data_IF_801791642760
#
_entry.id   IF_801791642760
#
_cell.length_a   1.000
_cell.length_b   1.000
_cell.length_c   1.000
_cell.angle_alpha   90.00
_cell.angle_beta   90.00
_cell.angle_gamma   90.00
#
_symmetry.space_group_name_H-M   'P 1'
#
loop_
_entity.id
_entity.type
_entity.pdbx_description
1 polymer ?
#
# COMPACT_ATOMS: atom_id res chain seq x y z
N UNK A 1 -34.57 54.06 42.85
CA UNK A 1 -35.13 52.90 41.75
C UNK A 1 -34.07 52.71 41.06
N UNK A 2 -33.84 51.50 41.42
CA UNK A 2 -32.39 50.46 40.52
C UNK A 2 -33.48 50.57 39.04
N UNK A 3 -32.80 51.26 37.86
CA UNK A 3 -33.26 51.19 36.64
C UNK A 3 -32.48 49.89 36.23
N UNK A 4 -33.03 48.91 36.22
CA UNK A 4 -32.85 47.36 35.65
C UNK A 4 -32.05 48.23 34.32
N UNK A 5 -30.69 48.05 33.58
CA UNK A 5 -30.74 47.65 32.09
C UNK A 5 -31.47 46.11 31.78
N UNK A 6 -31.99 46.07 30.82
CA UNK A 6 -32.79 45.44 29.91
C UNK A 6 -32.01 44.46 29.39
N UNK A 7 -31.84 43.49 29.67
CA UNK A 7 -30.90 42.31 29.17
C UNK A 7 -30.67 42.72 27.24
N UNK A 8 -29.63 42.98 27.12
CA UNK A 8 -29.45 43.11 25.78
C UNK A 8 -29.73 41.99 24.66
N UNK A 9 -30.87 42.23 24.09
CA UNK A 9 -31.05 40.79 23.14
C UNK A 9 -30.02 41.21 22.09
N UNK A 10 -29.32 40.06 22.12
CA UNK A 10 -28.02 39.70 20.76
C UNK A 10 -28.20 39.26 19.65
N UNK A 11 -28.26 40.12 18.51
CA UNK A 11 -29.10 39.12 17.57
C UNK A 11 -27.73 37.82 16.85
N UNK A 12 -29.05 37.10 16.49
CA UNK A 12 -28.43 35.50 15.80
C UNK A 12 -27.83 35.67 14.54
N UNK A 13 -26.92 35.02 13.96
CA UNK A 13 -26.39 35.07 12.63
C UNK A 13 -27.83 35.10 11.64
N UNK A 14 -28.88 34.56 11.81
CA UNK A 14 -29.55 34.52 10.69
C UNK A 14 -30.52 35.74 10.59
N UNK A 15 -30.25 36.70 11.65
CA UNK A 15 -30.87 38.24 11.67
C UNK A 15 -30.12 39.28 11.37
N UNK A 16 -28.70 39.17 11.02
CA UNK A 16 -27.56 39.66 10.69
C UNK A 16 -27.14 39.81 9.85
N UNK A 17 -26.75 40.97 8.46
CA UNK A 17 -26.36 40.73 7.04
C UNK A 17 -25.21 40.07 6.70
N UNK A 18 -25.41 39.05 5.73
CA UNK A 18 -24.84 37.75 5.68
C UNK A 18 -24.18 37.44 4.06
N UNK A 19 -24.33 39.37 3.40
CA UNK A 19 -23.80 39.62 2.12
C UNK A 19 -23.59 41.46 2.27
N UNK A 20 -22.57 41.85 1.81
CA UNK A 20 -22.18 42.99 1.04
C UNK A 20 -22.18 43.24 -0.62
N UNK A 21 -22.29 44.48 -0.92
CA UNK A 21 -22.92 45.29 -2.38
C UNK A 21 -21.04 45.85 -2.50
N UNK A 22 -20.40 44.95 -1.74
CA UNK A 22 -19.09 46.00 -2.20
C UNK A 22 -17.72 45.28 -3.48
N UNK A 23 -16.99 45.15 -4.17
CA UNK A 23 -16.14 45.29 -4.92
C UNK A 23 -15.89 43.54 -4.93
N UNK A 24 -16.22 43.30 -6.08
CA UNK A 24 -15.92 41.71 -6.08
C UNK A 24 -14.27 41.02 -6.05
N UNK A 25 -13.85 40.33 -5.47
CA UNK A 25 -12.54 40.27 -5.21
C UNK A 25 -11.60 39.52 -6.54
N UNK A 26 -10.86 40.02 -6.12
CA UNK A 26 -9.82 39.30 -7.19
C UNK A 26 -9.39 37.75 -7.00
N UNK A 27 -9.11 36.87 -8.71
CA UNK A 27 -9.18 36.01 -8.44
C UNK A 27 -8.36 35.20 -7.25
N UNK A 28 -7.21 35.86 -7.15
CA UNK A 28 -6.39 35.46 -6.02
C UNK A 28 -6.50 35.30 -4.62
N UNK A 29 -7.55 36.13 -4.22
CA UNK A 29 -7.92 36.51 -2.97
C UNK A 29 -9.30 35.15 -2.79
N UNK A 30 -9.99 34.85 -3.98
CA UNK A 30 -10.31 33.92 -3.83
C UNK A 30 -9.51 32.37 -3.84
N UNK A 31 -8.82 32.46 -4.54
CA UNK A 31 -8.18 30.44 -4.92
C UNK A 31 -7.30 30.97 -3.45
N UNK A 32 -6.37 31.58 -2.67
CA UNK A 32 -5.55 31.22 -1.50
C UNK A 32 -6.18 30.97 -0.81
N UNK A 33 -7.06 31.31 0.12
CA UNK A 33 -7.92 31.11 1.23
C UNK A 33 -8.15 29.54 1.18
N UNK A 34 -8.83 29.55 -0.27
CA UNK A 34 -9.65 27.84 -0.66
C UNK A 34 -8.71 27.34 -0.66
N UNK A 35 -7.46 27.21 -1.18
CA UNK A 35 -6.24 25.91 -1.47
C UNK A 35 -5.95 25.51 0.36
N UNK A 36 -5.97 26.95 0.99
CA UNK A 36 -5.42 26.56 2.33
C UNK A 36 -6.11 25.94 3.55
N UNK A 37 -7.84 26.63 2.77
CA UNK A 37 -8.86 25.31 3.46
C UNK A 37 -8.84 23.81 2.89
N UNK A 38 -8.45 23.36 1.49
CA UNK A 38 -8.62 22.39 0.62
C UNK A 38 -7.40 21.52 1.79
N UNK A 39 -6.44 21.99 1.57
CA UNK A 39 -5.14 21.43 2.27
C UNK A 39 -5.72 21.33 3.84
N UNK A 40 -5.69 21.97 4.78
CA UNK A 40 -6.51 21.85 5.70
C UNK A 40 -7.40 21.07 6.28
N UNK A 41 -8.07 20.68 5.14
CA UNK A 41 -9.68 19.96 5.04
C UNK A 41 -8.95 18.17 5.47
N UNK A 42 -7.26 18.03 4.31
CA UNK A 42 -7.05 16.88 4.40
C UNK A 42 -6.29 16.55 5.46
N UNK A 43 -5.81 17.66 6.14
CA UNK A 43 -4.62 17.52 7.09
C UNK A 43 -5.53 17.20 8.38
N UNK A 44 -6.60 17.71 8.71
CA UNK A 44 -7.85 17.83 9.96
C UNK A 44 -8.87 16.95 9.45
N UNK A 45 -8.89 16.05 8.82
CA UNK A 45 -10.35 15.48 8.10
C UNK A 45 -11.14 14.16 9.04
N UNK A 46 -10.21 13.77 10.20
CA UNK A 46 -11.55 13.68 11.42
C UNK A 46 -11.61 14.56 12.17
N UNK A 47 -10.57 15.70 12.53
CA UNK A 47 -11.07 16.60 13.55
C UNK A 47 -12.23 17.97 13.11
N UNK A 48 -12.79 17.98 14.40
CA UNK A 48 -14.01 18.20 14.29
C UNK A 48 -14.68 19.76 15.10
N UNK A 49 -13.22 20.17 15.68
CA UNK A 49 -13.18 21.11 16.89
C UNK A 49 -12.55 22.27 16.31
N UNK A 50 -12.92 22.76 14.93
CA UNK A 50 -12.14 23.46 13.84
C UNK A 50 -13.16 24.44 13.23
N UNK A 51 -12.75 25.63 12.69
CA UNK A 51 -13.36 26.09 11.37
C UNK A 51 -12.68 26.88 10.93
N UNK A 52 -12.53 27.27 9.35
CA UNK A 52 -11.65 28.04 8.65
C UNK A 52 -13.01 28.20 7.94
N UNK A 53 -12.93 29.99 7.93
CA UNK A 53 -13.69 30.77 7.03
C UNK A 53 -13.23 31.68 5.99
N UNK A 54 -13.69 31.57 4.59
CA UNK A 54 -13.42 32.81 3.88
C UNK A 54 -14.48 33.50 3.48
N UNK A 55 -13.86 34.74 2.99
CA UNK A 55 -14.81 35.80 3.13
C UNK A 55 -15.86 35.91 4.02
N UNK A 56 -15.91 35.69 5.35
CA UNK A 56 -16.85 35.91 5.77
C UNK A 56 -16.91 36.50 7.10
N UNK A 57 -18.11 37.30 7.47
CA UNK A 57 -18.41 38.58 8.36
C UNK A 57 -18.09 37.61 9.72
N UNK A 58 -17.13 38.59 10.55
CA UNK A 58 -16.96 38.32 11.97
C UNK A 58 -17.27 39.53 12.97
N UNK A 59 -18.42 38.99 13.74
CA UNK A 59 -19.32 40.07 14.96
C UNK A 59 -18.70 39.90 16.18
N UNK A 60 -18.18 40.47 16.46
CA UNK A 60 -17.26 40.47 18.28
C UNK A 60 -18.28 41.46 19.04
N UNK A 61 -19.03 42.07 18.43
CA UNK A 61 -19.99 43.17 19.65
C UNK A 61 -21.52 43.55 19.04
N UNK A 62 -22.67 43.37 19.42
CA UNK A 62 -23.81 43.39 18.95
C UNK A 62 -23.93 45.47 18.42
N UNK A 63 -24.54 45.19 17.14
CA UNK A 63 -24.43 46.82 16.73
C UNK A 63 -22.77 47.10 16.14
N UNK A 64 -22.20 46.76 16.17
CA UNK A 64 -20.79 46.88 15.52
C UNK A 64 -20.57 46.18 13.93
N UNK A 65 -20.00 46.92 13.14
CA UNK A 65 -19.73 46.53 11.78
C UNK A 65 -18.95 45.23 12.09
N UNK A 66 -19.05 44.15 11.27
CA UNK A 66 -18.33 42.47 10.70
C UNK A 66 -17.14 43.23 10.40
N UNK A 67 -16.22 42.22 10.85
CA UNK A 67 -14.54 42.04 10.07
C UNK A 67 -14.54 41.29 9.41
N UNK A 68 -14.75 41.34 7.92
CA UNK A 68 -14.67 40.38 6.97
C UNK A 68 -13.13 40.54 6.61
N UNK A 69 -12.05 39.59 6.61
CA UNK A 69 -10.76 38.79 6.51
C UNK A 69 -11.30 37.84 5.49
N UNK A 70 -10.52 38.19 4.70
CA UNK A 70 -9.72 37.09 3.42
C UNK A 70 -10.21 35.91 3.68
N UNK A 71 -9.63 35.23 4.73
CA UNK A 71 -9.62 34.27 5.52
C UNK A 71 -9.40 34.03 6.99
N UNK A 72 -10.06 33.07 7.59
CA UNK A 72 -9.53 33.13 9.03
C UNK A 72 -9.40 31.83 9.95
N UNK A 73 -9.01 31.04 10.92
CA UNK A 73 -8.66 29.92 11.43
C UNK A 73 -9.45 30.07 12.88
N UNK A 74 -10.19 29.71 13.46
CA UNK A 74 -10.33 29.02 14.77
C UNK A 74 -10.36 27.83 15.02
N UNK A 75 -9.85 27.50 16.48
CA UNK A 75 -9.86 26.29 17.11
C UNK A 75 -11.28 26.45 17.91
N UNK A 76 -10.95 25.03 18.59
CA UNK A 76 -11.92 24.84 19.44
C UNK A 76 -13.78 24.71 19.37
N UNK A 77 -14.10 25.16 18.01
CA UNK A 77 -15.60 25.66 17.84
C UNK A 77 -15.99 24.41 17.02
N UNK A 78 -17.13 23.83 16.58
CA UNK A 78 -17.60 22.96 15.80
C UNK A 78 -17.44 22.82 14.31
N UNK A 79 -16.82 22.31 13.65
CA UNK A 79 -16.22 22.42 12.15
C UNK A 79 -17.62 22.65 11.66
N UNK A 80 -18.81 21.70 11.55
CA UNK A 80 -20.05 21.51 11.40
C UNK A 80 -21.15 22.23 12.12
N UNK A 81 -21.31 23.44 12.33
CA UNK A 81 -22.23 24.24 13.23
C UNK A 81 -23.71 24.03 12.80
N UNK A 82 -24.49 23.20 13.72
CA UNK A 82 -25.87 22.94 13.44
C UNK A 82 -26.89 24.23 14.00
N UNK A 83 -27.45 24.92 13.29
CA UNK A 83 -28.08 26.24 14.11
C UNK A 83 -30.33 25.64 14.68
N UNK A 84 -30.50 26.01 15.65
CA UNK A 84 -32.07 25.58 16.06
C UNK A 84 -33.00 25.77 14.92
N UNK A 85 -32.72 26.10 13.58
CA UNK A 85 -33.55 26.44 12.50
C UNK A 85 -33.52 25.05 11.99
N UNK A 86 -32.59 23.99 12.13
CA UNK A 86 -32.36 22.86 11.40
C UNK A 86 -31.33 23.02 10.42
N UNK A 87 -30.87 24.24 9.78
CA UNK A 87 -29.98 24.80 8.66
C UNK A 87 -28.45 24.01 9.30
N UNK A 88 -27.97 23.83 8.64
CA UNK A 88 -26.32 23.78 8.74
C UNK A 88 -25.40 24.46 7.92
N UNK A 89 -24.31 25.11 8.71
CA UNK A 89 -23.42 25.48 8.27
C UNK A 89 -23.77 27.14 9.20
N UNK A 90 -22.44 28.05 9.29
CA UNK A 90 -22.73 29.36 9.12
C UNK A 90 -23.11 29.97 8.29
N UNK A 91 -24.05 31.62 8.95
CA UNK A 91 -23.88 32.75 8.13
C UNK A 91 -23.12 33.59 8.20
N UNK A 92 -22.63 33.87 9.31
CA UNK A 92 -21.59 34.46 9.39
C UNK A 92 -20.74 33.83 10.82
N UNK A 93 -19.26 34.37 11.59
CA UNK A 93 -18.93 33.50 12.62
C UNK A 93 -19.32 34.99 13.96
N UNK A 94 -20.11 34.79 14.54
CA UNK A 94 -20.78 35.31 15.89
C UNK A 94 -20.23 34.65 16.90
N UNK A 95 -19.63 35.82 17.80
CA UNK A 95 -18.38 35.17 18.76
C UNK A 95 -19.56 34.63 19.94
N UNK A 96 -20.64 35.36 19.87
CA UNK A 96 -21.54 34.97 20.91
C UNK A 96 -22.34 33.49 20.84
N UNK A 97 -22.80 33.29 19.52
CA UNK A 97 -22.97 32.08 19.35
C UNK A 97 -21.62 30.78 19.46
N UNK A 98 -20.64 31.34 19.22
CA UNK A 98 -19.09 30.17 19.46
C UNK A 98 -18.87 30.39 20.86
N UNK A 99 -19.33 30.29 22.12
CA UNK A 99 -19.20 30.81 23.68
C UNK A 99 -17.63 31.90 23.25
N UNK A 100 -17.68 32.62 22.91
CA UNK A 100 -16.42 33.64 22.55
C UNK A 100 -15.33 33.14 22.26
N UNK A 101 -15.42 31.86 21.51
CA UNK A 101 -13.92 31.81 21.08
C UNK A 101 -13.60 32.47 19.99
N UNK A 102 -12.60 32.86 19.99
CA UNK A 102 -11.80 34.28 19.22
C UNK A 102 -11.11 32.98 17.88
N UNK A 103 -11.37 33.64 16.79
CA UNK A 103 -10.31 33.26 15.52
C UNK A 103 -9.10 33.61 15.96
N UNK A 104 -7.67 32.29 16.17
CA UNK A 104 -6.53 32.49 16.18
C UNK A 104 -5.87 33.48 15.25
N UNK A 105 -5.91 33.14 13.71
CA UNK A 105 -5.58 33.36 13.14
C UNK A 105 -6.60 34.16 11.92
N UNK A 106 -5.62 35.41 11.14
CA UNK A 106 -6.37 35.85 10.15
C UNK A 106 -5.42 35.96 8.83
N UNK A 107 -5.95 36.02 7.74
CA UNK A 107 -5.44 36.08 6.50
C UNK A 107 -5.87 37.04 5.58
N UNK A 108 -5.03 37.96 5.34
CA UNK A 108 -5.25 38.80 4.05
C UNK A 108 -3.95 38.84 2.63
N UNK A 109 -5.27 38.48 1.47
CA UNK A 109 -4.45 38.75 0.21
C UNK A 109 -4.28 39.80 -0.59
N UNK A 110 -3.07 40.46 -0.53
CA UNK A 110 -3.29 42.05 -1.43
C UNK A 110 -2.67 41.93 -2.58
N UNK A 111 -3.14 43.04 -3.60
CA UNK A 111 -2.82 43.18 -5.23
C UNK A 111 -1.83 44.43 -5.37
N UNK A 112 -2.84 45.56 -4.94
CA UNK A 112 -1.88 46.57 -5.93
C UNK A 112 -1.96 47.70 -5.18
N UNK A 113 -2.76 48.45 -3.96
CA UNK A 113 -2.30 50.27 -3.70
C UNK A 113 -2.26 49.80 -1.51
N UNK A 114 -1.62 50.29 -1.55
CA UNK A 114 -1.17 50.30 0.36
C UNK A 114 -1.75 51.59 0.70
N UNK A 115 -3.48 51.81 1.04
CA UNK A 115 -4.15 52.72 0.91
C UNK A 115 -4.15 52.97 2.57
N UNK A 116 -4.45 53.73 3.92
CA UNK A 116 -4.23 53.60 4.79
C UNK A 116 -5.15 52.43 5.64
N UNK A 117 -6.13 52.16 4.95
CA UNK A 117 -6.60 50.90 5.09
C UNK A 117 -6.07 49.82 5.93
N UNK A 118 -5.03 49.62 5.35
CA UNK A 118 -4.37 48.17 6.28
C UNK A 118 -3.66 48.23 7.43
N UNK A 119 -3.31 49.91 7.60
CA UNK A 119 -2.93 50.17 9.25
C UNK A 119 -3.81 50.18 9.87
N UNK A 120 -4.99 50.27 9.77
CA UNK A 120 -5.95 50.04 10.32
C UNK A 120 -6.47 48.69 10.54
N UNK A 121 -6.62 48.16 10.04
CA UNK A 121 -7.08 46.76 9.88
C UNK A 121 -5.85 45.66 10.50
N UNK A 122 -4.91 46.29 10.60
CA UNK A 122 -3.94 45.77 11.52
C UNK A 122 -3.57 46.32 13.30
N UNK A 123 -4.37 47.65 13.17
CA UNK A 123 -4.51 47.73 14.46
C UNK A 123 -5.58 46.91 15.50
N UNK A 124 -6.76 47.31 14.37
CA UNK A 124 -8.24 46.41 14.43
C UNK A 124 -7.97 45.24 14.94
N UNK A 125 -7.36 43.60 14.37
CA UNK A 125 -6.93 42.57 14.59
C UNK A 125 -6.04 42.82 16.24
N UNK A 126 -5.25 43.59 16.12
CA UNK A 126 -4.17 43.27 17.18
C UNK A 126 -5.37 43.75 18.78
N UNK A 127 -5.95 44.51 18.61
CA UNK A 127 -7.37 45.32 19.77
C UNK A 127 -8.45 44.23 19.79
N UNK A 128 -8.53 43.37 18.51
CA UNK A 128 -9.60 41.98 19.15
C UNK A 128 -8.82 40.80 19.59
N UNK A 129 -7.52 40.75 19.71
CA UNK A 129 -6.40 40.05 20.32
C UNK A 129 -6.44 38.54 19.25
N UNK A 130 -6.81 38.98 18.17
CA UNK A 130 -6.70 37.70 17.15
C UNK A 130 -5.08 37.26 17.34
N UNK A 131 -4.28 35.94 17.26
CA UNK A 131 -3.55 35.77 17.61
C UNK A 131 -2.16 36.08 16.87
N UNK A 132 -2.18 35.59 15.50
CA UNK A 132 -1.58 35.56 14.36
C UNK A 132 -2.37 36.41 13.00
N UNK A 133 -1.78 37.21 12.31
CA UNK A 133 -2.31 38.08 11.26
C UNK A 133 -1.05 37.07 10.34
N UNK A 134 -1.94 36.77 9.36
CA UNK A 134 -0.85 36.41 7.48
C UNK A 134 -1.21 37.80 6.99
N UNK A 135 -0.12 37.70 6.19
CA UNK A 135 -0.30 38.98 4.81
C UNK A 135 0.61 38.20 3.68
N UNK A 136 -0.10 38.42 2.43
CA UNK A 136 0.74 37.85 1.58
C UNK A 136 -0.01 38.93 0.28
N UNK A 137 1.08 39.21 -0.44
CA UNK A 137 0.80 40.34 -1.64
C UNK A 137 1.08 38.78 -3.05
N UNK A 138 0.48 39.65 -3.66
CA UNK A 138 0.26 38.68 -4.85
C UNK A 138 0.69 39.53 -6.30
N UNK A 139 0.89 40.82 -5.84
CA UNK A 139 1.40 41.25 -7.35
C UNK A 139 2.93 41.11 -7.12
N UNK A 140 3.21 40.34 -8.22
CA UNK A 140 4.28 39.77 -8.84
C UNK A 140 5.44 40.77 -9.99
N UNK A 141 4.55 42.09 -10.17
CA UNK A 141 4.89 42.94 -11.24
C UNK A 141 5.64 44.18 -10.44
N UNK A 142 5.00 44.11 -9.30
CA UNK A 142 5.52 45.31 -7.93
C UNK A 142 5.46 45.15 -7.25
N UNK A 143 6.69 44.22 -6.47
CA UNK A 143 6.64 43.71 -5.30
C UNK A 143 6.54 44.36 -4.30
N UNK A 144 6.21 44.92 -2.98
CA UNK A 144 6.51 45.96 -1.98
C UNK A 144 8.19 45.16 -1.68
N UNK A 145 8.60 45.99 -1.93
CA UNK A 145 10.55 45.97 -1.58
C UNK A 145 10.58 45.25 -0.23
N UNK A 146 10.84 43.91 -0.76
CA UNK A 146 11.20 42.77 0.49
C UNK A 146 9.91 42.01 1.14
N UNK A 147 8.66 42.49 1.05
CA UNK A 147 7.62 41.56 2.28
C UNK A 147 6.78 41.01 0.97
N UNK A 148 6.99 39.78 0.46
CA UNK A 148 5.64 39.19 -0.28
C UNK A 148 5.02 38.49 0.50
N UNK A 149 5.42 37.91 1.52
CA UNK A 149 4.92 36.92 2.56
C UNK A 149 5.26 37.13 4.34
N UNK A 150 4.47 37.78 5.08
CA UNK A 150 4.79 38.47 6.48
C UNK A 150 3.54 37.48 7.79
N UNK A 151 4.36 37.07 8.32
CA UNK A 151 3.17 36.57 9.58
C UNK A 151 3.65 37.53 10.95
N UNK A 152 2.57 37.57 11.77
CA UNK A 152 2.84 38.71 12.73
C UNK A 152 2.56 37.69 13.51
N UNK A 153 2.60 37.93 15.02
CA UNK A 153 2.21 36.82 16.36
C UNK A 153 2.08 38.46 17.27
N UNK A 154 1.01 38.11 17.95
CA UNK A 154 0.62 39.43 18.83
C UNK A 154 1.38 39.03 19.98
N UNK A 155 1.55 39.74 20.52
CA UNK A 155 2.91 40.01 22.01
C UNK A 155 2.24 41.28 22.79
N UNK A 156 2.15 41.10 23.56
CA UNK A 156 1.39 42.28 24.57
C UNK A 156 0.72 42.99 24.15
N UNK A 157 -0.20 42.64 23.29
CA UNK A 157 -1.45 43.83 22.38
C UNK A 157 -0.38 44.58 21.16
N UNK A 158 0.83 43.69 20.94
CA UNK A 158 1.45 44.48 19.77
C UNK A 158 1.44 43.36 19.07
N UNK A 159 1.04 43.37 17.70
CA UNK A 159 2.15 42.62 16.38
C UNK A 159 3.35 42.80 16.23
N UNK A 160 4.18 41.21 16.54
CA UNK A 160 5.50 41.23 16.12
C UNK A 160 5.74 40.36 14.74
N UNK A 161 6.72 40.76 14.31
CA UNK A 161 6.24 40.39 13.14
C UNK A 161 7.70 38.98 12.68
N UNK A 162 7.03 37.74 12.62
CA UNK A 162 7.88 36.41 12.89
C UNK A 162 8.62 36.32 11.26
N UNK A 163 10.43 35.87 11.96
CA UNK A 163 11.06 35.25 10.90
C UNK A 163 10.73 34.45 10.33
N UNK A 164 11.20 34.00 9.00
CA UNK A 164 11.53 33.40 7.92
C UNK A 164 10.44 33.12 7.26
N UNK A 165 10.63 32.25 5.94
CA UNK A 165 9.27 32.09 4.67
C UNK A 165 8.72 30.73 5.15
N UNK A 166 8.85 30.06 6.05
CA UNK A 166 7.47 29.14 6.71
C UNK A 166 7.95 29.77 8.39
N UNK A 167 6.39 29.86 9.06
CA UNK A 167 6.62 30.04 10.17
C UNK A 167 5.66 29.62 10.94
N UNK A 168 6.48 28.54 11.62
CA UNK A 168 5.63 28.13 12.74
C UNK A 168 4.87 28.09 13.89
N UNK A 169 3.15 27.85 13.75
CA UNK A 169 2.33 28.51 15.05
C UNK A 169 2.16 27.75 15.66
N UNK A 170 2.78 27.47 16.85
CA UNK A 170 2.89 26.60 18.18
C UNK A 170 1.05 26.40 18.93
N UNK A 171 0.10 27.45 18.82
CA UNK A 171 -0.98 27.31 19.29
C UNK A 171 -1.91 26.62 18.03
N UNK A 172 -1.70 27.03 17.03
CA UNK A 172 -2.28 26.21 16.05
C UNK A 172 -1.79 24.91 15.67
N UNK A 173 -0.74 24.58 15.67
CA UNK A 173 -0.08 22.92 15.35
C UNK A 173 0.66 22.86 13.90
N UNK A 174 0.35 24.14 13.28
CA UNK A 174 0.77 23.70 11.88
C UNK A 174 1.94 24.99 11.52
N UNK A 175 2.79 24.92 10.65
CA UNK A 175 3.60 26.27 10.26
C UNK A 175 2.54 26.47 8.75
N UNK A 176 2.69 27.95 8.13
CA UNK A 176 2.22 28.64 7.13
C UNK A 176 3.47 28.94 6.59
N UNK A 177 3.40 28.93 5.56
CA UNK A 177 4.55 29.29 4.06
C UNK A 177 4.44 29.44 2.60
N UNK A 178 5.33 29.84 1.88
CA UNK A 178 5.02 30.30 0.45
C UNK A 178 6.25 28.68 -0.17
N UNK A 179 5.47 28.25 -1.30
CA UNK A 179 6.14 27.51 -2.38
C UNK A 179 5.81 28.19 -3.28
N UNK A 180 6.16 27.41 -5.00
CA UNK A 180 5.98 27.31 -6.49
C UNK A 180 5.27 26.29 -6.18
N UNK A 181 4.17 26.24 -6.58
CA UNK A 181 3.81 24.82 -7.32
C UNK A 181 2.70 25.15 -8.17
N UNK A 182 1.77 23.68 -8.16
CA UNK A 182 1.06 23.97 -9.50
C UNK A 182 -0.76 23.93 -8.76
N UNK A 183 -1.78 24.58 -8.79
CA UNK A 183 -2.60 24.72 -8.48
C UNK A 183 -3.74 24.94 -9.71
N UNK A 184 -4.76 24.39 -9.90
CA UNK A 184 -6.18 24.21 -10.86
C UNK A 184 -5.35 24.67 -12.17
N UNK A 185 -4.18 24.04 -12.58
CA UNK A 185 -3.31 24.31 -13.70
C UNK A 185 -2.00 25.71 -13.51
N UNK A 186 -2.34 26.25 -12.84
CA UNK A 186 -1.36 27.47 -12.04
C UNK A 186 -0.96 27.53 -11.86
N UNK A 187 1.09 27.57 -12.42
CA UNK A 187 2.39 27.42 -11.60
C UNK A 187 2.69 28.36 -11.11
N UNK A 188 2.86 28.71 -9.73
CA UNK A 188 3.11 30.16 -9.13
C UNK A 188 3.59 29.63 -7.79
N UNK A 189 4.01 30.87 -7.06
CA UNK A 189 4.04 31.35 -5.45
C UNK A 189 2.53 31.21 -4.83
N UNK A 190 2.61 29.65 -4.12
CA UNK A 190 1.43 29.74 -3.15
C UNK A 190 1.82 29.64 -1.87
N UNK A 191 0.65 30.20 -1.19
CA UNK A 191 0.28 29.63 0.51
C UNK A 191 0.08 28.25 0.51
N UNK A 192 0.98 27.40 1.47
CA UNK A 192 0.55 26.08 2.11
C UNK A 192 1.23 25.77 3.62
N UNK A 193 0.38 24.93 3.91
CA UNK A 193 0.21 24.52 5.47
C UNK A 193 1.82 23.44 5.43
N UNK A 194 2.29 24.04 6.69
CA UNK A 194 3.67 22.87 6.98
C UNK A 194 3.23 22.25 8.32
N UNK A 195 4.08 21.01 8.55
CA UNK A 195 4.36 20.05 9.64
C UNK A 195 5.37 21.10 10.51
N UNK A 196 5.35 20.73 11.86
CA UNK A 196 6.80 20.83 12.51
C UNK A 196 8.11 20.84 12.10
N UNK A 197 8.19 19.91 11.35
CA UNK A 197 9.83 19.88 10.43
C UNK A 197 10.08 20.57 9.46
N UNK A 198 9.08 21.37 9.22
CA UNK A 198 9.03 22.32 8.04
C UNK A 198 8.95 21.51 6.56
N UNK A 199 7.93 20.32 6.14
CA UNK A 199 7.64 19.68 4.68
C UNK A 199 6.28 20.41 4.91
N UNK A 200 6.00 20.73 3.27
CA UNK A 200 4.57 21.10 3.22
C UNK A 200 3.25 20.06 3.28
N UNK A 201 2.43 20.67 3.46
CA UNK A 201 1.93 19.29 3.04
C UNK A 201 0.96 19.13 1.27
N UNK A 202 0.68 18.31 0.92
CA UNK A 202 0.52 18.07 -0.68
C UNK A 202 -1.17 18.79 -0.18
N UNK A 203 -1.47 19.55 -1.64
CA UNK A 203 -2.56 19.67 -2.01
C UNK A 203 -3.73 18.42 -2.19
N UNK A 204 -5.22 18.49 -2.13
CA UNK A 204 -5.82 17.20 -2.82
C UNK A 204 -5.48 16.71 -4.15
N UNK A 205 -5.19 17.55 -5.13
CA UNK A 205 -5.02 17.34 -5.77
C UNK A 205 -2.66 16.47 -6.23
N UNK A 206 -2.00 17.19 -5.42
CA UNK A 206 -1.17 16.43 -5.58
C UNK A 206 -1.18 15.24 -4.85
N UNK A 207 -2.09 14.70 -4.01
CA UNK A 207 -2.45 13.60 -2.49
C UNK A 207 -3.08 11.92 -3.75
N UNK A 208 -4.07 12.83 -4.58
CA UNK A 208 -4.52 11.98 -5.77
C UNK A 208 -3.80 11.51 -6.76
N UNK A 209 -2.61 12.25 -7.35
CA UNK A 209 -1.64 12.15 -8.00
C UNK A 209 -0.47 10.32 -7.42
N UNK A 210 -0.09 10.85 -6.05
CA UNK A 210 0.69 9.82 -5.80
C UNK A 210 -0.32 9.02 -5.14
N UNK A 211 -1.55 8.95 -4.91
CA UNK A 211 -2.31 7.72 -4.59
C UNK A 211 -2.29 6.73 -6.00
N UNK A 212 -2.42 7.63 -7.30
CA UNK A 212 -2.78 7.22 -8.27
C UNK A 212 -1.58 6.03 -8.74
N UNK A 213 -0.50 7.15 -8.31
CA UNK A 213 0.91 6.26 -9.23
C UNK A 213 0.70 4.79 -8.05
N UNK A 214 1.04 5.02 -6.82
CA UNK A 214 0.89 3.64 -6.17
C UNK A 214 -0.27 2.44 -6.32
N UNK A 215 -1.24 3.22 -7.14
CA UNK A 215 -2.34 2.13 -7.32
C UNK A 215 -1.78 1.38 -9.07
N UNK A 216 -0.73 1.88 -9.58
CA UNK A 216 -0.33 1.34 -11.02
C UNK A 216 0.59 0.45 -10.55
N UNK A 217 2.02 1.04 -9.57
CA UNK A 217 2.49 0.51 -9.52
C UNK A 217 2.60 -1.18 -8.41
N UNK A 218 1.23 -1.19 -7.72
CA UNK A 218 0.58 -2.15 -7.09
C UNK A 218 -0.01 -3.25 -7.92
N UNK A 219 -0.26 -2.67 -8.70
CA UNK A 219 -1.21 -3.34 -10.24
C UNK A 219 -0.09 -3.84 -11.37
N UNK A 220 1.34 -3.56 -11.11
CA UNK A 220 2.55 -3.94 -12.35
C UNK A 220 2.61 -4.53 -11.27
N UNK A 221 2.61 -5.07 -10.10
CA UNK A 221 3.55 -6.08 -9.48
C UNK A 221 2.98 -7.46 -8.65
N UNK A 222 1.22 -6.75 -8.85
CA UNK A 222 0.28 -7.87 -8.76
C UNK A 222 -0.12 -9.12 -9.93
N UNK A 223 0.32 -7.92 -11.28
CA UNK A 223 0.67 -8.75 -12.68
C UNK A 223 1.88 -9.82 -12.74
N UNK A 224 2.81 -9.21 -12.57
CA UNK A 224 4.00 -9.79 -12.34
C UNK A 224 3.91 -11.11 -11.43
N UNK A 225 3.46 -11.14 -10.40
CA UNK A 225 3.02 -11.88 -9.69
C UNK A 225 2.33 -13.14 -10.01
N UNK A 226 0.75 -12.61 -10.81
CA UNK A 226 0.08 -13.82 -11.35
C UNK A 226 0.65 -14.65 -12.24
N UNK A 227 1.43 -13.70 -13.07
CA UNK A 227 2.49 -14.46 -14.01
C UNK A 227 3.30 -15.42 -13.71
N UNK A 228 4.32 -15.29 -12.83
CA UNK A 228 5.00 -16.34 -12.02
C UNK A 228 4.35 -17.37 -11.50
N UNK A 229 2.85 -17.09 -10.82
CA UNK A 229 2.34 -18.54 -10.38
C UNK A 229 1.70 -19.12 -11.21
N UNK A 230 1.58 -18.67 -12.38
CA UNK A 230 1.11 -19.48 -13.45
C UNK A 230 2.03 -20.20 -14.35
N UNK A 231 3.42 -19.61 -14.56
CA UNK A 231 4.81 -20.34 -14.96
C UNK A 231 4.62 -21.70 -13.74
N UNK A 232 4.84 -21.23 -12.22
CA UNK A 232 5.34 -22.30 -11.54
C UNK A 232 4.03 -23.68 -11.47
N UNK A 233 2.77 -22.80 -11.67
CA UNK A 233 1.90 -24.22 -11.88
C UNK A 233 2.18 -24.74 -12.58
N UNK A 234 2.20 -24.69 -14.60
CA UNK A 234 2.69 -24.98 -15.39
C UNK A 234 3.83 -26.23 -15.05
N UNK A 235 5.22 -25.84 -14.33
CA UNK A 235 5.99 -26.16 -13.95
C UNK A 235 5.59 -27.87 -12.96
N UNK A 236 4.71 -27.70 -11.90
CA UNK A 236 4.35 -28.82 -11.29
C UNK A 236 3.79 -29.62 -12.30
N UNK A 237 3.00 -28.75 -12.92
CA UNK A 237 1.79 -30.00 -13.77
C UNK A 237 2.74 -30.67 -14.65
N UNK A 238 3.96 -30.30 -15.56
CA UNK A 238 4.90 -31.20 -16.10
C UNK A 238 5.94 -31.95 -15.23
N UNK A 239 6.58 -31.84 -14.11
CA UNK A 239 7.13 -32.68 -13.19
C UNK A 239 6.40 -34.10 -12.60
N UNK A 240 4.51 -33.23 -12.56
CA UNK A 240 3.74 -34.51 -12.34
C UNK A 240 3.39 -35.39 -13.34
N UNK A 241 3.70 -34.74 -14.27
CA UNK A 241 3.32 -36.01 -15.35
C UNK A 241 4.54 -36.83 -15.59
N UNK A 242 5.90 -36.19 -15.50
CA UNK A 242 7.18 -37.15 -15.54
C UNK A 242 7.49 -38.28 -14.91
N UNK A 243 6.60 -37.53 -13.39
CA UNK A 243 6.74 -38.36 -12.09
C UNK A 243 5.73 -40.09 -12.99
N UNK A 244 4.70 -40.12 -13.17
CA UNK A 244 3.47 -40.87 -13.66
C UNK A 244 4.37 -41.28 -14.61
N UNK A 245 5.01 -41.18 -15.13
CA UNK A 245 5.41 -41.83 -16.77
C UNK A 245 6.93 -42.30 -15.78
N UNK A 246 7.40 -41.97 -15.34
CA UNK A 246 8.34 -42.85 -14.47
C UNK A 246 8.59 -43.76 -13.60
N UNK A 247 6.92 -43.38 -13.02
CA UNK A 247 6.41 -44.68 -12.37
C UNK A 247 5.86 -46.07 -12.78
N UNK A 248 5.23 -45.36 -14.31
CA UNK A 248 4.76 -46.75 -15.18
C UNK A 248 5.73 -47.68 -15.85
N UNK A 249 6.95 -46.95 -16.02
CA UNK A 249 8.28 -47.39 -16.48
C UNK A 249 8.77 -48.15 -15.31
N UNK A 250 8.72 -47.64 -14.41
CA UNK A 250 9.07 -48.85 -12.83
C UNK A 250 8.28 -49.98 -13.15
N UNK A 251 7.07 -49.83 -13.15
CA UNK A 251 6.23 -51.13 -12.46
C UNK A 251 6.70 -52.43 -14.08
N UNK A 252 6.88 -51.78 -15.21
CA UNK A 252 7.29 -52.59 -16.39
C UNK A 252 8.65 -53.06 -16.38
N UNK A 253 9.47 -52.31 -15.69
CA UNK A 253 10.82 -53.27 -15.59
C UNK A 253 10.53 -53.97 -14.58
N UNK A 254 9.89 -53.76 -13.08
CA UNK A 254 9.51 -54.88 -12.40
C UNK A 254 8.70 -56.01 -12.75
N UNK A 255 8.01 -55.75 -13.39
CA UNK A 255 7.04 -57.35 -14.10
C UNK A 255 8.37 -57.85 -15.05
N UNK A 256 9.13 -57.55 -15.40
CA UNK A 256 10.21 -58.14 -16.75
C UNK A 256 10.86 -58.93 -15.73
N UNK A 257 11.57 -57.82 -14.61
CA UNK A 257 12.09 -58.68 -13.81
C UNK A 257 11.70 -59.96 -13.04
N UNK A 258 10.47 -60.22 -12.74
CA UNK A 258 9.56 -61.29 -12.21
C UNK A 258 9.69 -62.19 -13.54
N UNK A 259 9.05 -61.99 -14.46
CA UNK A 259 9.40 -63.03 -15.48
C UNK A 259 10.82 -63.25 -15.74
N UNK A 260 11.62 -62.66 -15.75
CA UNK A 260 12.95 -63.17 -16.22
C UNK A 260 13.41 -64.09 -14.88
N UNK A 261 13.43 -63.87 -13.83
CA UNK A 261 13.63 -64.31 -12.60
C UNK A 261 13.02 -65.95 -12.64
N UNK A 262 11.34 -65.99 -12.94
CA UNK A 262 10.45 -67.12 -13.17
C UNK A 262 11.20 -68.17 -14.62
N UNK A 263 11.53 -67.59 -14.84
CA UNK A 263 12.43 -68.12 -16.51
C UNK A 263 13.86 -68.88 -16.10
N UNK A 264 14.47 -67.96 -15.32
CA UNK A 264 15.96 -68.58 -14.87
C UNK A 264 15.18 -69.56 -13.86
N UNK A 265 14.38 -70.08 -13.27
CA UNK A 265 14.57 -70.88 -11.99
C UNK A 265 13.98 -72.02 -12.59
N UNK A 266 12.82 -71.86 -13.80
CA UNK A 266 12.37 -72.80 -14.96
C UNK A 266 13.65 -73.36 -15.59
N UNK A 267 14.87 -72.63 -16.35
CA UNK A 267 16.23 -73.46 -16.67
C UNK A 267 17.07 -73.99 -15.59
N UNK A 268 16.35 -73.29 -14.40
CA UNK A 268 17.66 -74.27 -13.38
C UNK A 268 17.12 -75.60 -13.32
N UNK A 269 16.17 -75.57 -13.11
CA UNK A 269 15.13 -77.13 -12.85
C UNK A 269 15.57 -77.89 -14.02
N UNK A 270 15.03 -77.38 -15.47
CA UNK A 270 15.40 -78.65 -16.45
C UNK A 270 17.26 -78.82 -16.43
N UNK A 271 18.01 -77.63 -16.02
CA UNK A 271 19.73 -78.26 -16.04
C UNK A 271 19.82 -79.39 -14.82
N UNK A 272 18.93 -79.42 -13.51
CA UNK A 272 18.84 -80.49 -12.65
C UNK A 272 18.26 -81.85 -12.91
N UNK A 273 17.40 -81.50 -13.63
CA UNK A 273 16.91 -82.77 -14.47
C UNK A 273 17.73 -83.62 -15.29
N UNK A 274 18.35 -82.41 -16.27
CA UNK A 274 19.31 -83.23 -17.33
C UNK A 274 20.33 -83.92 -16.64
N UNK A 275 20.89 -82.89 -15.30
CA UNK A 275 22.39 -83.85 -14.56
C UNK A 275 21.81 -85.04 -14.33
N UNK A 276 20.73 -85.37 -13.74
CA UNK A 276 20.25 -86.75 -13.37
C UNK A 276 19.84 -87.74 -14.08
N UNK A 277 19.71 -87.05 -15.42
CA UNK A 277 19.26 -88.52 -16.30
C UNK A 277 20.91 -88.50 -16.86
N UNK A 278 21.75 -87.56 -17.02
CA UNK A 278 23.73 -87.86 -17.42
C UNK A 278 23.84 -88.53 -15.97
N UNK A 279 23.88 -88.67 -15.37
CA UNK A 279 23.99 -89.55 -13.91
C UNK A 279 23.66 -91.03 -14.11
N UNK A 280 22.10 -91.36 -13.96
CA UNK A 280 21.73 -92.10 -14.81
C UNK A 280 22.19 -93.17 -15.89
N UNK A 281 23.08 -92.56 -17.10
CA UNK A 281 23.13 -93.00 -18.18
C UNK A 281 24.25 -93.18 -18.06
N UNK A 282 25.10 -92.56 -17.48
CA UNK A 282 26.82 -92.80 -17.11
C UNK A 282 26.63 -94.50 -16.04
N UNK A 283 25.98 -94.45 -15.09
CA UNK A 283 25.62 -95.54 -14.08
C UNK A 283 25.51 -96.85 -15.27
N UNK A 284 24.41 -96.77 -16.06
CA UNK A 284 23.70 -97.80 -16.91
C UNK A 284 24.82 -98.28 -17.83
N UNK A 285 25.77 -97.58 -18.30
CA UNK A 285 27.13 -97.62 -18.91
C UNK A 285 27.98 -98.54 -18.37
N UNK A 286 28.68 -97.95 -16.99
CA UNK A 286 29.20 -98.61 -15.93
C UNK A 286 28.48 -100.44 -15.85
N UNK A 287 27.42 -100.42 -15.75
CA UNK A 287 26.81 -101.76 -15.82
C UNK A 287 27.10 -102.50 -16.90
N UNK A 288 26.81 -102.03 -18.27
CA UNK A 288 27.21 -102.66 -19.45
C UNK A 288 28.06 -102.95 -19.62
N UNK A 289 29.26 -101.95 -19.36
CA UNK A 289 30.80 -102.53 -19.68
C UNK A 289 30.60 -103.64 -18.61
N UNK A 290 30.63 -103.81 -17.62
CA UNK A 290 30.94 -104.53 -16.45
C UNK A 290 30.42 -105.88 -17.30
N UNK A 291 29.35 -105.84 -17.42
CA UNK A 291 28.66 -107.27 -18.02
C UNK A 291 29.26 -107.79 -19.36
N UNK A 292 29.69 -106.39 -19.98
CA UNK A 292 30.65 -106.99 -21.52
C UNK A 292 31.79 -107.61 -20.97
N UNK A 293 32.54 -107.44 -19.55
CA UNK A 293 33.73 -107.67 -19.40
C UNK A 293 33.21 -108.85 -18.40
N UNK A 294 32.47 -109.17 -17.62
CA UNK A 294 32.20 -110.36 -17.31
C UNK A 294 31.60 -111.52 -18.24
N UNK A 295 31.46 -111.29 -19.47
CA UNK A 295 30.75 -111.64 -20.59
C UNK A 295 32.57 -112.28 -21.11
N UNK A 296 33.24 -111.28 -21.48
CA UNK A 296 34.38 -111.73 -22.21
C UNK A 296 35.09 -112.69 -21.43
N UNK A 297 35.32 -112.66 -20.06
CA UNK A 297 35.75 -113.54 -19.17
C UNK A 297 35.47 -114.74 -19.13
N UNK A 298 34.40 -115.60 -19.20
CA UNK A 298 33.28 -116.05 -19.10
C UNK A 298 33.62 -117.05 -20.74
N UNK A 299 33.85 -115.98 -21.49
CA UNK A 299 34.33 -116.54 -23.39
C UNK A 299 35.52 -117.07 -23.20
N UNK A 300 36.84 -116.30 -22.56
CA UNK A 300 37.78 -116.87 -22.55
C UNK A 300 38.34 -118.29 -21.79
N UNK A 301 37.54 -118.03 -20.28
CA UNK A 301 37.01 -119.20 -19.71
C UNK A 301 36.59 -120.45 -20.17
N UNK A 302 35.83 -120.60 -21.43
CA UNK A 302 34.99 -121.26 -21.90
C UNK A 302 36.02 -121.98 -22.55
N UNK A 303 36.72 -120.95 -23.59
CA UNK A 303 38.02 -121.08 -24.51
C UNK A 303 38.82 -122.30 -24.27
N UNK A 304 39.67 -121.66 -22.81
CA UNK A 304 40.03 -122.50 -22.07
C UNK A 304 39.92 -123.82 -22.05
N UNK A 305 39.02 -123.87 -21.70
CA UNK A 305 38.26 -125.30 -20.97
C UNK A 305 37.79 -126.55 -22.16
N UNK A 306 37.90 -125.84 -23.19
CA UNK A 306 37.55 -126.63 -24.80
C UNK A 306 38.92 -127.22 -24.95
N UNK A 307 39.95 -126.47 -25.20
CA UNK A 307 41.25 -126.32 -25.11
C UNK A 307 41.56 -127.56 -24.34
N UNK A 308 41.24 -127.70 -22.49
CA UNK A 308 42.08 -128.91 -22.69
C UNK A 308 41.14 -129.82 -22.67
N UNK A 309 39.89 -129.82 -22.98
CA UNK A 309 39.09 -131.00 -23.58
C UNK A 309 39.79 -131.67 -24.90
N UNK A 310 40.80 -131.16 -25.41
CA UNK A 310 41.55 -131.28 -26.83
C UNK A 310 40.14 -130.96 -28.24
N UNK A 311 39.45 -129.98 -27.51
CA UNK A 311 38.88 -129.28 -28.56
C UNK A 311 39.28 -128.07 -29.51
N UNK A 312 40.12 -127.47 -30.13
CA UNK A 312 40.58 -126.61 -30.77
C UNK A 312 39.05 -125.20 -30.81
N UNK A 313 38.97 -124.34 -30.06
CA UNK A 313 37.53 -123.75 -30.52
C UNK A 313 37.84 -122.76 -31.51
N UNK A 314 38.88 -122.35 -32.31
CA UNK A 314 38.92 -122.03 -33.26
C UNK A 314 38.55 -122.59 -35.03
N UNK A 315 38.05 -123.88 -34.60
CA UNK A 315 37.55 -124.81 -35.57
C UNK A 315 36.25 -125.32 -35.24
N UNK A 316 35.68 -124.29 -34.47
CA UNK A 316 34.28 -124.34 -34.31
C UNK A 316 33.13 -123.73 -35.13
#
# INVERSE_FOLDING_TARGET
>A
MVSYQSLEYLPSSEELPDSDDTPVDNELQNLIPNLLLSILGGIWSERMDWFFGVDMGIYYRNRYPAVIPDGFLSLEVERQKTRPSGRRGRLSYVLWEENGVLPLLFLEVVSKKYNGEYKDKKKEYANLGILYYVIYDCDLNHPRKGNQFEVHRLVNGKYIRQPGETVWMPEIGLGIGREVGTHLGWTREWLYWYDKDGNRYPTPEERLEETSSQLEETSSQLEETSSQLEETSSQLEETSSQLEETSSQLEETSSQLEETSSQLEETSSQLEETSSQLEETSSQLEETSSQLEETSQRLDYLNARLQEMGINPDNL
#
